data_IF_467721515797
#
_entry.id   IF_467721515797
#
_cell.length_a   1.000
_cell.length_b   1.000
_cell.length_c   1.000
_cell.angle_alpha   90.00
_cell.angle_beta   90.00
_cell.angle_gamma   90.00
#
_symmetry.space_group_name_H-M   'P 1'
#
loop_
_entity.id
_entity.type
_entity.pdbx_description
1 polymer ?
#
# COMPACT_ATOMS: atom_id res chain seq x y z
N UNK A 1 7.89 -19.74 -2.26
CA UNK A 1 7.48 -18.66 -2.61
C UNK A 1 7.75 -17.43 -1.46
N UNK A 2 8.15 -16.62 -1.97
CA UNK A 2 8.56 -15.63 -0.50
C UNK A 2 7.54 -14.50 -0.33
N UNK A 3 7.28 -14.21 0.67
CA UNK A 3 6.44 -13.32 0.98
C UNK A 3 6.72 -12.00 1.11
N UNK A 4 5.97 -11.12 2.07
CA UNK A 4 6.66 -9.34 1.54
C UNK A 4 8.13 -9.52 2.62
N UNK A 5 8.62 -10.68 3.49
CA UNK A 5 9.39 -10.36 4.04
C UNK A 5 9.13 -9.32 5.83
N UNK A 6 10.24 -9.26 6.60
CA UNK A 6 10.26 -8.58 7.98
C UNK A 6 9.73 -6.92 6.81
N UNK A 7 8.60 -6.20 7.32
CA UNK A 7 8.61 -5.02 7.26
C UNK A 7 9.03 -4.17 8.40
N UNK A 8 9.68 -3.07 8.45
CA UNK A 8 10.27 -2.08 8.58
C UNK A 8 9.38 -0.79 8.72
N UNK A 9 9.33 0.35 10.10
CA UNK A 9 8.77 1.21 9.78
C UNK A 9 9.09 1.88 8.87
N UNK A 10 10.27 2.24 8.72
CA UNK A 10 11.36 3.00 7.34
C UNK A 10 11.22 2.12 6.01
N UNK A 11 10.49 1.15 5.77
CA UNK A 11 9.92 1.12 4.74
C UNK A 11 8.46 1.54 4.30
N UNK A 12 7.78 1.48 5.40
CA UNK A 12 6.42 2.59 5.62
C UNK A 12 6.70 3.97 5.57
N UNK A 13 7.62 4.54 5.86
CA UNK A 13 7.77 6.22 5.50
C UNK A 13 8.15 6.49 4.33
N UNK A 14 9.62 5.45 3.88
CA UNK A 14 10.49 5.57 2.43
C UNK A 14 9.21 5.57 1.19
N UNK A 15 9.15 5.99 0.69
CA UNK A 15 8.21 5.69 -0.63
C UNK A 15 8.90 5.25 -1.71
N UNK A 16 10.34 4.97 -1.79
CA UNK A 16 10.93 4.32 -2.83
C UNK A 16 10.73 2.69 -2.17
N UNK A 17 10.65 2.80 -0.71
CA UNK A 17 11.03 1.25 -0.29
C UNK A 17 9.51 0.90 -0.63
N UNK A 18 8.06 1.81 -0.11
CA UNK A 18 7.28 1.30 -0.37
C UNK A 18 6.47 1.14 -1.90
N UNK A 19 7.15 1.64 -2.62
CA UNK A 19 7.15 1.37 -3.88
C UNK A 19 7.68 -0.46 -4.05
N UNK A 20 8.89 -0.61 -3.75
CA UNK A 20 9.26 -1.73 -3.78
C UNK A 20 8.82 -2.65 -2.83
N UNK A 21 8.18 -2.57 -1.71
CA UNK A 21 7.24 -3.70 -1.47
C UNK A 21 6.05 -3.77 -1.98
N UNK A 22 5.43 -2.58 -2.82
CA UNK A 22 4.48 -3.24 -3.21
C UNK A 22 4.91 -4.01 -4.77
N UNK A 23 5.54 -3.43 -5.31
CA UNK A 23 6.81 -4.52 -6.29
C UNK A 23 6.51 -5.91 -5.85
N UNK A 24 6.89 -6.62 -4.82
CA UNK A 24 7.14 -8.00 -4.47
C UNK A 24 5.92 -8.35 -3.36
N UNK A 25 4.30 -7.28 -2.96
CA UNK A 25 3.40 -7.56 -3.07
C UNK A 25 2.84 -8.08 -4.16
N UNK A 26 2.61 -7.75 -5.34
CA UNK A 26 2.13 -7.69 -7.02
C UNK A 26 2.93 -9.40 -7.48
N UNK A 27 4.20 -9.33 -7.03
CA UNK A 27 4.81 -10.88 -7.41
C UNK A 27 4.70 -11.56 -6.83
N UNK A 28 4.24 -11.62 -6.07
CA UNK A 28 3.47 -12.45 -4.30
C UNK A 28 2.39 -12.80 -4.78
N UNK A 29 1.34 -12.17 -5.81
CA UNK A 29 -0.12 -12.50 -5.75
C UNK A 29 -0.88 -11.93 -4.78
N UNK A 30 -0.22 -11.09 -3.74
CA UNK A 30 -0.93 -10.44 -2.44
C UNK A 30 -1.83 -9.12 -2.83
N UNK A 31 -1.10 -8.69 -3.71
CA UNK A 31 -2.31 -7.53 -3.86
C UNK A 31 -2.22 -7.35 -5.96
N UNK A 32 -3.16 -6.95 -6.19
CA UNK A 32 -3.11 -6.38 -7.89
C UNK A 32 -2.20 -5.27 -8.20
N UNK A 33 -1.86 -4.90 -9.52
CA UNK A 33 -1.38 -3.90 -9.91
C UNK A 33 -2.42 -2.85 -9.71
N UNK A 34 -3.46 -2.69 -10.14
CA UNK A 34 -5.05 -1.86 -9.37
C UNK A 34 -4.99 -1.50 -8.10
N UNK A 35 -4.62 -2.35 -7.41
CA UNK A 35 -4.49 -2.46 -5.79
C UNK A 35 -3.34 -1.00 -5.26
N UNK A 36 -2.44 -0.37 -6.23
CA UNK A 36 -1.42 0.55 -5.95
C UNK A 36 -2.09 1.57 -4.96
N UNK A 37 -2.74 2.52 -5.09
CA UNK A 37 -3.57 3.11 -4.12
C UNK A 37 -4.06 2.80 -2.70
N UNK A 38 -4.71 1.69 -2.84
CA UNK A 38 -5.29 1.15 -1.54
C UNK A 38 -4.09 0.46 -0.74
N UNK A 39 -2.64 0.61 -1.11
CA UNK A 39 -1.33 -0.12 -1.17
C UNK A 39 -0.90 1.03 0.02
N UNK A 40 -0.94 2.27 -0.96
CA UNK A 40 0.13 3.61 -0.42
C UNK A 40 -0.78 3.56 1.03
N UNK A 41 -1.76 4.10 0.70
CA UNK A 41 -2.95 4.56 2.07
C UNK A 41 -3.06 3.45 2.69
N UNK A 42 -2.91 2.70 2.54
CA UNK A 42 -2.86 0.97 3.96
C UNK A 42 -1.67 1.73 4.74
N UNK A 43 -0.84 1.93 3.98
CA UNK A 43 0.51 2.31 4.65
C UNK A 43 0.27 3.95 5.48
N UNK A 44 -0.30 4.29 4.83
CA UNK A 44 -0.32 6.30 5.50
C UNK A 44 -1.67 5.88 6.86
N UNK A 45 -2.67 5.21 6.52
CA UNK A 45 -3.09 4.83 7.70
C UNK A 45 -2.67 4.41 8.78
N UNK A 46 -1.84 2.96 8.49
CA UNK A 46 -1.17 2.24 9.60
C UNK A 46 0.02 3.16 10.31
N UNK A 47 0.72 4.21 9.41
CA UNK A 47 1.19 4.98 10.05
C UNK A 47 1.21 6.34 10.99
N UNK A 48 -0.53 6.33 10.55
CA UNK A 48 -1.29 7.17 11.62
C UNK A 48 -1.49 6.79 12.40
N UNK A 49 -2.40 5.28 12.63
CA UNK A 49 -3.10 5.09 13.42
C UNK A 49 -2.44 3.84 14.70
N UNK A 50 -1.17 3.24 14.04
CA UNK A 50 -0.31 2.35 14.27
C UNK A 50 0.59 3.16 15.53
N UNK A 51 -0.05 3.41 16.91
CA UNK A 51 0.99 3.53 17.55
C UNK A 51 1.72 2.61 18.30
N UNK A 52 1.79 0.95 18.11
CA UNK A 52 2.59 0.66 18.74
C UNK A 52 3.40 -0.26 17.71
N UNK A 53 2.79 -0.71 16.79
CA UNK A 53 3.12 -1.56 15.71
C UNK A 53 2.61 -1.27 14.25
N UNK A 54 2.92 -0.24 13.41
CA UNK A 54 2.67 0.37 12.60
C UNK A 54 2.55 -0.42 10.97
N UNK A 55 4.24 -1.62 11.05
CA UNK A 55 4.35 -2.40 10.25
C UNK A 55 3.23 -3.69 10.62
N UNK A 56 3.02 -4.08 11.23
CA UNK A 56 2.11 -5.17 12.22
C UNK A 56 0.19 -5.11 11.34
N UNK A 57 0.07 -3.87 11.90
CA UNK A 57 -1.16 -3.65 11.40
C UNK A 57 -1.28 -2.91 9.93
N UNK A 58 -0.32 -2.76 9.18
CA UNK A 58 -0.25 -2.55 7.63
C UNK A 58 -0.05 -3.60 6.83
N UNK A 59 0.57 -5.18 7.42
CA UNK A 59 0.37 -6.13 7.27
C UNK A 59 -1.06 -6.52 7.63
N UNK A 60 -1.77 -6.42 8.55
CA UNK A 60 -2.60 -7.08 8.76
C UNK A 60 -4.13 -6.35 7.66
N UNK A 61 -3.78 -5.25 7.42
CA UNK A 61 -4.52 -4.33 6.38
C UNK A 61 -4.51 -4.79 5.29
N UNK A 62 -3.52 -5.51 4.81
CA UNK A 62 -3.14 -5.55 3.23
C UNK A 62 -3.88 -7.75 3.22
N UNK A 63 -3.64 -8.31 4.55
CA UNK A 63 -4.11 -9.51 4.70
C UNK A 63 -5.62 -9.72 4.61
N UNK A 64 -6.32 -8.97 5.17
CA UNK A 64 -7.54 -8.94 5.46
C UNK A 64 -8.62 -8.35 4.40
N UNK A 65 -7.17 -7.56 3.22
CA UNK A 65 -8.11 -6.39 2.25
C UNK A 65 -9.33 -5.24 2.92
N UNK A 66 -8.75 -4.66 4.34
CA UNK A 66 -9.41 -3.96 5.07
C UNK A 66 -9.52 -2.67 4.37
N UNK A 67 -9.94 -2.15 2.99
CA UNK A 67 -10.03 -0.87 2.40
C UNK A 67 -11.00 -0.31 2.98
N UNK A 68 -11.98 -0.80 3.77
CA UNK A 68 -12.95 -0.03 4.60
C UNK A 68 -12.48 0.92 5.35
N UNK A 69 -10.97 0.35 6.39
CA UNK A 69 -10.35 1.38 7.27
C UNK A 69 -9.83 2.27 6.73
N UNK A 70 -9.67 2.92 5.57
CA UNK A 70 -8.90 3.64 4.85
C UNK A 70 -9.85 5.05 4.79
N UNK A 71 -9.52 6.23 4.92
CA UNK A 71 -10.08 6.82 5.02
C UNK A 71 -9.33 8.17 3.77
N UNK A 72 -10.53 8.94 3.37
CA UNK A 72 -9.94 10.04 2.41
C UNK A 72 -8.90 10.82 1.85
N UNK A 73 -8.65 10.77 3.87
CA UNK A 73 -7.31 11.45 3.88
C UNK A 73 -6.00 10.47 3.90
N UNK A 74 -6.49 9.49 3.69
CA UNK A 74 -4.79 8.28 4.18
C UNK A 74 -4.75 8.15 2.05
N UNK A 75 -5.95 8.02 1.28
CA UNK A 75 -6.04 8.27 0.29
C UNK A 75 -5.39 9.51 -0.82
N UNK A 76 -5.73 10.85 -0.24
CA UNK A 76 -4.90 11.64 -0.57
C UNK A 76 -3.65 12.05 0.23
N UNK A 77 -2.86 11.42 0.90
CA UNK A 77 -2.00 11.36 1.52
C UNK A 77 -0.92 10.41 0.92
N UNK A 78 -1.83 9.11 0.02
CA UNK A 78 -1.24 7.99 -0.61
C UNK A 78 -0.80 8.78 -2.40
N UNK A 79 -1.81 9.22 -2.18
CA UNK A 79 -1.53 10.31 -3.92
C UNK A 79 -0.66 11.19 -4.01
N UNK A 80 -0.39 11.90 -3.59
CA UNK A 80 0.87 12.98 -2.81
C UNK A 80 2.36 12.03 -2.79
N UNK A 81 2.14 11.17 -2.12
CA UNK A 81 3.70 10.21 -2.43
C UNK A 81 3.79 9.61 -3.74
N UNK A 82 2.68 8.76 -4.16
CA UNK A 82 2.23 8.45 -5.56
C UNK A 82 2.98 9.50 -6.72
N UNK A 83 2.99 10.65 -6.56
CA UNK A 83 3.27 11.71 -7.47
C UNK A 83 4.54 11.52 -7.21
N UNK A 84 5.43 12.06 -6.01
CA UNK A 84 6.72 12.09 -5.55
C UNK A 84 7.63 10.99 -6.52
N UNK A 85 7.26 9.98 -6.36
CA UNK A 85 7.68 8.50 -6.83
C UNK A 85 7.33 8.49 -8.14
N UNK A 86 6.70 8.84 -9.03
CA UNK A 86 6.32 9.10 -10.06
C UNK A 86 7.26 10.18 -11.02
N UNK A 87 7.49 11.00 -10.48
CA UNK A 87 8.11 12.42 -10.30
C UNK A 87 9.50 12.07 -10.53
N UNK A 88 9.85 11.51 -9.70
CA UNK A 88 11.20 10.90 -9.61
C UNK A 88 11.91 10.03 -10.36
N UNK A 89 10.78 9.43 -11.26
CA UNK A 89 11.31 8.73 -12.40
C UNK A 89 11.45 9.76 -13.82
N UNK A 90 11.56 11.04 -13.78
CA UNK A 90 11.62 12.29 -15.31
C UNK A 90 12.97 12.33 -14.69
N UNK A 91 13.98 12.54 -15.31
CA UNK A 91 14.95 13.46 -15.94
C UNK A 91 14.54 14.49 -16.44
N UNK A 92 14.58 15.35 -15.71
CA UNK A 92 14.02 17.17 -15.80
C UNK A 92 13.94 17.48 -17.29
N UNK A 93 13.23 17.33 -18.17
CA UNK A 93 12.60 17.90 -19.20
C UNK A 93 11.26 18.79 -19.39
N UNK A 94 11.16 19.68 -19.18
CA UNK A 94 10.04 20.65 -19.43
C UNK A 94 8.63 19.96 -19.90
N UNK A 95 7.56 20.46 -19.06
CA UNK A 95 6.40 20.91 -19.86
C UNK A 95 5.16 21.35 -18.79
N UNK A 96 4.87 22.30 -19.21
CA UNK A 96 3.65 23.10 -18.46
C UNK A 96 2.35 22.22 -18.44
N UNK A 97 1.69 22.61 -17.05
CA UNK A 97 0.42 23.12 -17.25
C UNK A 97 -0.41 21.58 -17.68
N UNK A 98 -1.43 20.99 -16.39
CA UNK A 98 -2.60 20.30 -17.02
C UNK A 98 -3.33 20.54 -15.32
N UNK A 99 -4.82 20.83 -16.03
CA UNK A 99 -6.18 21.82 -15.47
C UNK A 99 -6.31 20.53 -14.46
N UNK A 100 -6.78 20.68 -12.87
CA UNK A 100 -6.74 19.94 -12.05
C UNK A 100 -9.00 19.75 -12.26
N UNK A 101 -8.84 19.22 -13.67
CA UNK A 101 -10.44 18.72 -13.56
C UNK A 101 -10.59 17.00 -13.72
N UNK A 102 -11.71 16.94 -12.29
CA UNK A 102 -12.43 15.79 -11.64
C UNK A 102 -11.84 14.34 -12.84
N UNK A 103 -11.23 13.58 -12.06
CA UNK A 103 -11.43 12.08 -12.02
C UNK A 103 -12.66 11.55 -11.08
N UNK A 104 -14.05 11.16 -11.69
CA UNK A 104 -14.91 10.51 -10.36
C UNK A 104 -14.56 9.48 -9.97
N UNK A 105 -15.07 9.17 -9.22
CA UNK A 105 -15.02 7.47 -8.25
C UNK A 105 -15.86 6.95 -9.18
N UNK A 106 -15.31 5.42 -9.76
CA UNK A 106 -16.03 4.83 -10.65
C UNK A 106 -16.30 3.04 -9.14
N UNK A 107 -17.55 2.47 -9.56
CA UNK A 107 -18.04 1.90 -8.27
C UNK A 107 -17.07 0.10 -8.35
N UNK A 108 -17.04 -0.07 -6.85
CA UNK A 108 -16.23 -1.01 -6.65
C UNK A 108 -16.86 -2.71 -7.01
N UNK A 109 -16.17 -3.18 -7.88
CA UNK A 109 -16.32 -4.64 -8.33
C UNK A 109 -15.80 -5.57 -7.57
N UNK A 110 -16.18 -6.17 -6.79
CA UNK A 110 -15.94 -7.40 -6.20
C UNK A 110 -15.28 -8.13 -6.78
N UNK A 111 -14.30 -9.91 -6.39
CA UNK A 111 -14.58 -10.86 -6.00
C UNK A 111 -13.25 -11.54 -5.40
N UNK A 112 -13.00 -11.79 -4.22
CA UNK A 112 -12.90 -13.93 -3.74
C UNK A 112 -11.32 -13.92 -4.56
N UNK A 113 -10.63 -14.57 -3.80
CA UNK A 113 -9.49 -15.29 -3.97
C UNK A 113 -9.15 -15.79 -2.58
N UNK A 114 -9.83 -17.14 -2.27
CA UNK A 114 -10.10 -17.65 -0.21
C UNK A 114 -8.67 -18.43 -0.86
N UNK A 115 -7.91 -18.91 -1.83
CA UNK A 115 -6.49 -19.63 -1.83
C UNK A 115 -5.13 -19.26 -0.71
N UNK A 116 -5.08 -17.77 -0.75
CA UNK A 116 -3.61 -17.46 -0.11
C UNK A 116 -3.87 -17.22 1.31
N UNK A 117 -4.94 -17.52 2.60
CA UNK A 117 -4.79 -17.39 3.57
C UNK A 117 -3.88 -18.19 4.63
N UNK A 118 -3.76 -19.14 4.24
CA UNK A 118 -3.16 -20.43 5.07
C UNK A 118 -1.71 -20.10 5.69
N UNK A 119 -1.07 -19.46 4.54
CA UNK A 119 0.40 -19.08 4.78
C UNK A 119 0.60 -17.88 5.34
N UNK A 120 -0.51 -17.16 5.43
CA UNK A 120 -0.36 -15.27 5.82
C UNK A 120 -0.61 -15.16 7.22
N UNK A 121 -1.71 -16.23 8.25
CA UNK A 121 -1.88 -16.05 9.24
C UNK A 121 -0.43 -16.21 10.30
N UNK A 122 0.65 -17.05 9.62
CA UNK A 122 1.83 -17.38 9.50
C UNK A 122 3.30 -16.30 9.46
N UNK A 123 2.87 -16.01 9.31
CA UNK A 123 3.30 -14.43 9.03
C UNK A 123 2.65 -13.21 9.89
N UNK A 124 1.74 -12.68 9.94
CA UNK A 124 0.98 -12.23 11.07
C UNK A 124 1.92 -12.87 12.64
N UNK A 125 1.70 -13.97 13.08
CA UNK A 125 2.02 -14.54 14.17
C UNK A 125 3.61 -14.43 14.42
N UNK A 126 4.59 -13.84 13.22
CA UNK A 126 5.49 -13.58 12.99
C UNK A 126 6.03 -11.93 13.96
N UNK A 127 5.05 -11.27 13.80
CA UNK A 127 5.72 -9.82 13.30
C UNK A 127 4.73 -9.78 14.91
N UNK A 128 3.90 -10.18 15.27
CA UNK A 128 3.20 -9.56 16.59
C UNK A 128 3.71 -10.18 18.22
N UNK A 129 5.06 -11.22 17.88
CA UNK A 129 5.77 -11.81 18.63
C UNK A 129 7.21 -11.31 19.14
N UNK A 130 7.39 -10.26 18.66
CA UNK A 130 8.96 -9.63 18.59
C UNK A 130 8.18 -7.94 19.19
#
# INVERSE_FOLDING_TARGET
>A
MEGLGEITLDDLREDRRTMDLWQRAVGSGLVGRGDRLNFFAAAEHALRVGTSNPAGLFVWLLANRRWDYITQGDEDAACRRLQQVDESKVPLELNLGTDRSQAKQGPRRGKDTSAGLAHFVAAIERCLAA
#
